data_IF_606669071380
#
_entry.id   IF_606669071380
#
_cell.length_a   1.000
_cell.length_b   1.000
_cell.length_c   1.000
_cell.angle_alpha   90.00
_cell.angle_beta   90.00
_cell.angle_gamma   90.00
#
_symmetry.space_group_name_H-M   'P 1'
#
loop_
_entity.id
_entity.type
_entity.pdbx_description
1 polymer ?
#
# COMPACT_ATOMS: atom_id res chain seq x y z
N UNK A 1 -14.26 -38.26 -14.03
CA UNK A 1 -13.96 -36.86 -13.29
C UNK A 1 -13.51 -35.93 -14.28
N UNK A 2 -14.63 -35.04 -15.07
CA UNK A 2 -13.85 -34.14 -15.94
C UNK A 2 -13.69 -32.87 -15.60
N UNK A 3 -11.81 -32.53 -15.48
CA UNK A 3 -11.57 -31.21 -15.77
C UNK A 3 -11.77 -30.98 -16.76
N UNK A 4 -12.19 -29.44 -16.24
CA UNK A 4 -12.10 -28.55 -17.63
C UNK A 4 -10.82 -27.81 -17.66
N UNK A 5 -10.03 -28.06 -18.26
CA UNK A 5 -8.83 -27.45 -18.26
C UNK A 5 -8.22 -26.56 -19.55
N UNK A 6 -8.21 -25.15 -19.12
CA UNK A 6 -8.44 -23.97 -19.76
C UNK A 6 -6.95 -24.01 -20.78
N UNK A 7 -7.08 -23.77 -22.22
CA UNK A 7 -6.15 -24.10 -23.12
C UNK A 7 -5.98 -22.56 -23.34
N UNK A 8 -4.54 -21.99 -22.43
CA UNK A 8 -3.55 -21.07 -23.08
C UNK A 8 -2.26 -21.37 -23.55
N UNK A 9 -1.92 -20.38 -24.57
CA UNK A 9 -0.35 -20.79 -24.82
C UNK A 9 0.50 -20.15 -24.01
N UNK A 10 1.42 -20.90 -23.92
CA UNK A 10 2.79 -20.87 -23.12
C UNK A 10 3.49 -19.98 -23.82
N UNK A 11 3.98 -18.86 -23.52
CA UNK A 11 5.20 -17.71 -23.92
C UNK A 11 6.34 -18.29 -24.00
N UNK A 12 7.18 -18.13 -25.32
CA UNK A 12 8.42 -18.67 -25.88
C UNK A 12 9.55 -17.92 -24.84
N UNK A 13 10.44 -18.93 -24.14
CA UNK A 13 11.76 -17.78 -23.28
C UNK A 13 12.11 -17.98 -24.91
N UNK A 14 13.25 -17.01 -24.79
CA UNK A 14 14.44 -16.43 -26.01
C UNK A 14 15.82 -15.94 -24.56
N UNK A 15 16.72 -16.26 -25.04
CA UNK A 15 18.13 -15.15 -24.96
C UNK A 15 18.61 -15.46 -23.20
N UNK A 16 19.81 -16.33 -22.91
CA UNK A 16 20.81 -16.06 -21.87
C UNK A 16 21.71 -15.24 -22.66
N UNK A 17 22.00 -13.75 -22.57
CA UNK A 17 24.08 -13.92 -22.68
C UNK A 17 23.93 -13.22 -21.22
N UNK A 18 25.25 -13.49 -20.81
CA UNK A 18 26.28 -13.32 -19.72
C UNK A 18 27.16 -12.21 -19.94
N UNK A 19 27.52 -11.32 -18.92
CA UNK A 19 28.48 -10.03 -18.89
C UNK A 19 29.67 -10.12 -18.67
N UNK A 20 30.18 -8.94 -19.34
CA UNK A 20 31.77 -8.46 -18.71
C UNK A 20 32.65 -7.89 -20.25
N UNK A 21 32.46 -6.47 -19.68
CA UNK A 21 34.18 -5.92 -20.25
C UNK A 21 33.87 -4.24 -20.24
N UNK A 22 34.63 -3.83 -18.75
CA UNK A 22 35.25 -2.56 -18.59
C UNK A 22 37.11 -2.97 -18.77
N UNK A 23 37.84 -2.63 -19.03
CA UNK A 23 38.04 -1.71 -18.28
C UNK A 23 39.53 -0.66 -19.27
N UNK A 24 39.21 1.12 -18.81
CA UNK A 24 40.69 2.21 -18.56
C UNK A 24 41.55 2.35 -19.86
N UNK A 25 41.41 3.07 -20.30
CA UNK A 25 42.68 3.92 -20.54
C UNK A 25 42.86 5.67 -20.41
N UNK A 26 43.79 6.28 -19.68
CA UNK A 26 44.40 7.92 -19.25
C UNK A 26 44.53 8.43 -20.76
N UNK A 27 44.41 10.03 -21.02
CA UNK A 27 45.25 10.82 -20.27
C UNK A 27 44.96 12.45 -20.96
N UNK A 28 45.32 13.21 -20.42
CA UNK A 28 45.03 14.54 -20.67
C UNK A 28 45.54 15.82 -21.30
N UNK A 29 44.86 16.88 -21.72
CA UNK A 29 45.52 18.24 -21.98
C UNK A 29 44.52 19.38 -21.90
N UNK A 30 44.04 20.24 -21.21
CA UNK A 30 44.71 21.26 -21.76
C UNK A 30 43.83 22.51 -21.91
N UNK A 31 43.46 23.52 -20.72
CA UNK A 31 43.13 25.15 -21.05
C UNK A 31 42.21 25.78 -22.30
N UNK A 32 41.58 26.01 -21.75
CA UNK A 32 40.60 27.51 -21.84
C UNK A 32 39.59 27.90 -20.70
N UNK A 33 40.91 28.82 -19.84
CA UNK A 33 40.07 29.72 -18.95
C UNK A 33 39.23 30.24 -19.45
N UNK A 34 37.77 30.59 -19.60
CA UNK A 34 36.73 30.82 -19.75
C UNK A 34 36.07 31.40 -18.92
N UNK A 35 36.26 32.62 -18.31
CA UNK A 35 35.27 33.70 -17.23
C UNK A 35 34.25 32.90 -16.79
N UNK A 36 33.88 32.67 -15.52
CA UNK A 36 32.43 32.61 -14.71
C UNK A 36 32.01 33.89 -14.69
N UNK A 37 30.52 34.31 -14.85
CA UNK A 37 29.65 35.41 -14.49
C UNK A 37 29.71 35.20 -13.06
N UNK A 38 29.91 36.02 -12.44
CA UNK A 38 29.43 36.63 -10.83
C UNK A 38 28.00 36.17 -10.54
N UNK A 39 27.90 35.01 -9.38
CA UNK A 39 26.62 34.44 -8.96
C UNK A 39 25.82 35.93 -8.56
N UNK A 40 24.67 36.06 -8.58
CA UNK A 40 23.75 36.98 -8.80
C UNK A 40 23.71 36.94 -6.54
N UNK A 41 23.81 38.02 -6.02
CA UNK A 41 23.73 37.85 -4.75
C UNK A 41 22.78 37.15 -3.95
N UNK A 42 22.02 36.57 -2.60
CA UNK A 42 21.36 35.77 -2.12
C UNK A 42 20.37 36.80 -1.92
N UNK A 43 19.12 37.08 -3.42
CA UNK A 43 18.23 37.74 -2.58
C UNK A 43 17.40 36.43 -1.67
N UNK A 44 17.09 37.56 -0.35
CA UNK A 44 16.43 36.76 0.99
C UNK A 44 14.51 36.93 0.30
N UNK A 45 14.15 36.03 -0.79
CA UNK A 45 13.14 36.17 -0.82
C UNK A 45 12.50 34.86 0.34
N UNK A 46 12.68 35.09 2.06
CA UNK A 46 11.68 34.33 2.72
C UNK A 46 10.42 34.59 2.06
N UNK A 47 10.40 32.61 1.49
CA UNK A 47 9.31 32.19 1.44
C UNK A 47 8.58 32.16 2.60
N UNK A 48 7.07 32.80 3.16
CA UNK A 48 6.37 32.83 3.80
C UNK A 48 6.61 30.74 4.13
N UNK A 49 7.32 30.25 5.14
CA UNK A 49 6.83 29.28 5.67
C UNK A 49 5.96 28.85 6.06
N UNK A 50 4.82 28.46 5.67
CA UNK A 50 3.41 28.42 5.67
C UNK A 50 3.46 27.92 7.20
N UNK A 51 3.11 29.00 8.03
CA UNK A 51 3.45 28.43 9.24
C UNK A 51 1.88 27.60 9.72
N UNK A 52 1.63 26.46 9.96
CA UNK A 52 0.66 25.36 10.27
C UNK A 52 -0.14 26.65 11.39
N UNK A 53 -0.97 26.79 11.29
CA UNK A 53 -1.65 27.49 12.44
C UNK A 53 -1.75 26.94 13.62
N UNK A 54 -0.74 26.60 14.76
CA UNK A 54 -0.72 26.12 15.72
C UNK A 54 -1.42 26.76 17.42
N UNK A 55 -2.27 27.30 16.33
CA UNK A 55 -3.34 28.11 17.30
C UNK A 55 -4.69 26.92 17.48
N UNK A 56 -5.65 27.51 18.90
CA UNK A 56 -6.57 26.64 18.99
C UNK A 56 -7.47 26.60 17.90
N UNK A 57 -7.34 27.39 16.89
CA UNK A 57 -8.36 27.65 15.77
C UNK A 57 -8.07 26.28 15.33
N UNK A 58 -7.05 25.81 14.79
CA UNK A 58 -7.09 24.39 13.75
C UNK A 58 -7.21 23.54 14.64
N UNK A 59 -7.22 22.85 16.00
CA UNK A 59 -7.78 22.27 16.78
C UNK A 59 -9.05 22.42 16.58
N UNK A 60 -9.96 22.95 16.94
CA UNK A 60 -11.17 23.37 16.89
C UNK A 60 -11.97 23.08 15.22
N UNK A 61 -11.31 23.43 14.05
CA UNK A 61 -11.07 22.53 12.87
C UNK A 61 -11.09 21.44 12.41
N UNK A 62 -9.73 20.81 13.03
CA UNK A 62 -9.50 19.39 13.06
C UNK A 62 -10.88 18.48 13.75
N UNK A 63 -11.41 19.00 15.06
CA UNK A 63 -12.36 18.37 15.52
C UNK A 63 -13.38 18.32 14.76
N UNK A 64 -14.00 19.47 13.69
CA UNK A 64 -15.04 19.97 12.87
C UNK A 64 -15.04 18.78 11.86
N UNK A 65 -13.53 18.97 11.27
CA UNK A 65 -13.80 17.38 10.18
C UNK A 65 -13.59 16.21 10.38
N UNK A 66 -13.13 16.01 11.75
CA UNK A 66 -13.55 14.93 12.07
C UNK A 66 -14.61 14.62 12.73
N UNK A 67 -15.69 14.77 12.93
CA UNK A 67 -17.17 15.12 13.03
C UNK A 67 -17.78 14.62 11.45
N UNK A 68 -17.41 15.55 10.43
CA UNK A 68 -17.96 15.40 9.42
C UNK A 68 -17.38 13.99 8.93
N UNK A 69 -15.77 13.84 8.75
CA UNK A 69 -15.60 12.01 8.36
C UNK A 69 -16.26 11.00 9.23
N UNK A 70 -17.23 11.10 10.21
CA UNK A 70 -17.61 10.25 11.14
C UNK A 70 -19.05 9.99 10.52
N UNK A 71 -20.21 11.24 10.14
CA UNK A 71 -21.08 11.33 9.51
C UNK A 71 -21.15 10.67 8.44
N UNK A 72 -20.14 10.80 7.47
CA UNK A 72 -19.76 10.49 6.27
C UNK A 72 -19.25 8.88 6.01
N UNK A 73 -18.98 8.02 7.31
CA UNK A 73 -18.14 6.90 7.07
C UNK A 73 -19.80 6.51 7.92
N UNK A 74 -20.55 6.58 8.59
CA UNK A 74 -21.79 6.07 9.14
C UNK A 74 -22.70 6.31 7.57
N UNK A 75 -22.75 7.27 6.78
CA UNK A 75 -23.28 7.06 5.60
C UNK A 75 -22.67 6.55 4.24
N UNK A 76 -21.41 5.61 4.59
CA UNK A 76 -20.43 4.97 4.04
C UNK A 76 -19.95 6.08 2.88
N UNK A 77 -19.68 7.05 2.68
CA UNK A 77 -19.20 7.72 2.15
C UNK A 77 -17.85 7.72 2.09
N UNK A 78 -16.87 6.82 1.74
CA UNK A 78 -15.58 6.34 2.29
C UNK A 78 -14.49 7.33 1.79
N UNK A 79 -14.93 8.09 0.57
CA UNK A 79 -13.93 8.93 -0.27
C UNK A 79 -14.12 10.03 0.37
N UNK A 80 -15.17 10.69 0.79
CA UNK A 80 -15.53 11.63 2.17
C UNK A 80 -14.71 11.72 3.05
N UNK A 81 -15.00 10.74 3.98
CA UNK A 81 -14.28 10.16 4.96
C UNK A 81 -12.74 10.48 4.83
N UNK A 82 -12.12 9.11 4.35
CA UNK A 82 -10.89 9.40 3.89
C UNK A 82 -10.37 11.17 3.79
N UNK A 83 -10.68 11.91 2.65
CA UNK A 83 -10.38 13.07 2.73
C UNK A 83 -10.51 14.20 3.79
N UNK A 84 -11.42 14.38 4.82
CA UNK A 84 -11.86 14.94 5.96
C UNK A 84 -10.80 14.27 7.03
N UNK A 85 -10.34 13.02 7.31
CA UNK A 85 -9.92 12.52 8.49
C UNK A 85 -8.19 12.51 8.08
N UNK A 86 -7.83 12.29 6.48
CA UNK A 86 -6.72 13.09 6.55
C UNK A 86 -6.34 14.71 6.66
N UNK A 87 -7.10 15.43 6.58
CA UNK A 87 -6.91 16.68 6.47
C UNK A 87 -6.54 16.95 8.00
N UNK A 88 -8.10 16.42 9.13
CA UNK A 88 -7.59 16.65 10.42
C UNK A 88 -6.30 16.21 11.09
N UNK A 89 -6.06 15.18 10.36
CA UNK A 89 -4.68 14.46 10.83
C UNK A 89 -3.48 15.30 10.60
N UNK A 90 -3.72 16.27 9.59
CA UNK A 90 -2.35 17.41 9.56
C UNK A 90 -2.69 18.64 10.20
N UNK A 91 -3.95 18.87 10.53
CA UNK A 91 -4.01 19.77 11.30
C UNK A 91 -3.62 19.80 12.60
N UNK A 92 -4.30 18.25 13.07
CA UNK A 92 -4.41 18.23 14.93
C UNK A 92 -3.45 16.32 14.50
N UNK A 93 -1.78 16.56 14.41
CA UNK A 93 -1.49 15.20 14.60
C UNK A 93 -1.65 14.32 15.47
N UNK A 94 -1.40 15.04 16.73
CA UNK A 94 -1.77 14.56 17.94
C UNK A 94 -2.92 13.65 18.32
N UNK A 95 -4.10 13.80 18.05
CA UNK A 95 -5.52 13.31 17.81
C UNK A 95 -4.98 12.23 17.47
N UNK A 96 -5.77 11.02 18.28
CA UNK A 96 -5.87 9.74 18.82
C UNK A 96 -6.81 9.08 17.34
N UNK A 97 -8.05 9.82 17.46
CA UNK A 97 -9.42 9.26 16.30
C UNK A 97 -8.79 9.00 14.91
N UNK A 98 -8.40 10.96 14.79
CA UNK A 98 -8.02 10.90 13.23
C UNK A 98 -6.91 10.13 12.23
N UNK A 99 -5.98 9.19 12.60
CA UNK A 99 -5.39 8.66 11.87
C UNK A 99 -6.16 7.14 12.04
N UNK A 100 -6.94 6.82 13.15
CA UNK A 100 -8.37 5.29 13.01
C UNK A 100 -9.06 5.50 11.92
N UNK A 101 -9.78 6.92 12.35
CA UNK A 101 -10.88 6.98 10.42
C UNK A 101 -10.49 7.10 9.26
N UNK A 102 -8.91 7.78 9.12
CA UNK A 102 -8.59 7.56 8.15
C UNK A 102 -7.92 6.31 7.55
N UNK A 103 -7.16 5.64 8.54
CA UNK A 103 -6.94 4.30 8.20
C UNK A 103 -8.38 3.23 7.71
N UNK A 104 -9.42 3.31 8.53
CA UNK A 104 -10.38 2.61 8.52
C UNK A 104 -11.33 2.93 7.21
N UNK A 105 -10.93 4.40 6.62
CA UNK A 105 -11.69 4.90 5.49
C UNK A 105 -10.28 3.73 4.20
N UNK A 106 -9.50 3.99 3.94
CA UNK A 106 -8.04 3.42 3.60
C UNK A 106 -8.55 2.01 3.21
N UNK A 107 -8.81 1.08 3.92
CA UNK A 107 -9.28 -0.62 3.96
C UNK A 107 -10.19 -0.54 3.49
N UNK A 108 -11.68 -0.01 3.94
CA UNK A 108 -12.54 -0.13 3.75
C UNK A 108 -12.46 0.30 2.13
N UNK A 109 -12.20 0.94 1.48
CA UNK A 109 -11.91 1.48 -0.13
C UNK A 109 -11.40 0.48 -1.00
N UNK A 110 -10.69 -0.32 -0.33
CA UNK A 110 -9.88 -1.27 -0.96
C UNK A 110 -10.90 -2.17 -1.93
N UNK A 111 -10.96 -2.20 -3.05
CA UNK A 111 -11.94 -3.30 -4.11
C UNK A 111 -11.41 -5.13 -3.55
N UNK A 112 -12.66 -5.30 -3.57
CA UNK A 112 -12.36 -6.75 -3.11
C UNK A 112 -11.83 -7.53 -3.66
N UNK A 113 -11.26 -7.01 -4.91
CA UNK A 113 -10.13 -8.42 -5.79
C UNK A 113 -9.01 -8.21 -4.74
N UNK A 114 -8.48 -7.12 -4.32
CA UNK A 114 -6.95 -6.21 -3.87
C UNK A 114 -6.80 -6.55 -2.54
N UNK A 115 -6.07 -8.14 -2.24
CA UNK A 115 -5.96 -8.41 -1.23
C UNK A 115 -4.45 -7.15 -0.45
N UNK A 116 -3.78 -6.53 -1.46
CA UNK A 116 -2.56 -5.13 -1.05
C UNK A 116 -2.93 -4.24 -0.63
N UNK A 117 -4.21 -4.04 -1.18
CA UNK A 117 -5.00 -2.69 -1.10
C UNK A 117 -5.53 -2.83 0.16
N UNK A 118 -6.27 -3.56 0.46
CA UNK A 118 -7.19 -3.95 1.63
C UNK A 118 -5.77 -3.74 2.99
N UNK A 119 -4.67 -4.36 2.56
CA UNK A 119 -3.39 -4.31 3.84
C UNK A 119 -2.74 -2.96 3.66
N UNK A 120 -3.17 -1.70 2.85
CA UNK A 120 -2.26 -0.33 2.42
C UNK A 120 -0.98 -0.93 1.92
N UNK A 121 -0.84 -1.72 1.17
CA UNK A 121 0.20 -2.11 0.48
C UNK A 121 0.73 -2.05 -0.58
N UNK A 122 1.63 -1.55 -1.60
CA UNK A 122 2.30 -1.84 -2.82
C UNK A 122 1.60 -3.02 -3.57
N UNK A 123 1.29 -2.67 -4.72
CA UNK A 123 0.79 -3.51 -5.62
C UNK A 123 1.94 -4.12 -5.94
N UNK A 124 1.61 -5.75 -6.46
CA UNK A 124 2.60 -6.57 -6.20
C UNK A 124 3.47 -6.25 -8.13
N UNK A 125 2.80 -5.75 -8.79
CA UNK A 125 2.98 -4.91 -10.31
C UNK A 125 3.42 -4.04 -10.25
N UNK A 126 3.59 -3.27 -9.35
CA UNK A 126 4.37 -1.87 -9.08
C UNK A 126 6.14 -2.21 -9.75
N UNK A 127 6.77 -1.74 -10.44
CA UNK A 127 8.19 -1.74 -10.92
C UNK A 127 9.13 -1.28 -10.20
N UNK A 128 8.34 -0.48 -8.53
CA UNK A 128 9.24 -0.14 -7.85
C UNK A 128 9.44 -0.92 -6.36
N UNK A 129 8.06 -1.96 -6.37
CA UNK A 129 7.49 -2.47 -5.00
C UNK A 129 8.82 -4.09 -4.70
N UNK A 130 9.30 -3.90 -3.78
CA UNK A 130 10.37 -4.69 -3.03
C UNK A 130 9.60 -5.94 -3.07
N UNK A 131 9.98 -7.22 -2.98
CA UNK A 131 9.08 -8.19 -3.03
C UNK A 131 8.94 -8.26 -1.52
N UNK A 132 7.60 -8.12 -0.80
CA UNK A 132 7.13 -8.84 0.39
C UNK A 132 7.57 -9.90 0.70
N UNK A 133 8.39 -10.40 1.69
CA UNK A 133 8.74 -11.43 2.39
C UNK A 133 7.58 -11.60 3.62
N UNK A 134 7.47 -13.09 4.17
CA UNK A 134 6.57 -13.30 5.03
C UNK A 134 6.85 -12.73 6.37
N UNK A 135 7.82 -12.69 6.64
CA UNK A 135 8.19 -11.67 8.20
C UNK A 135 7.50 -10.21 8.29
N UNK A 136 7.95 -9.80 7.34
CA UNK A 136 7.44 -8.68 6.87
C UNK A 136 6.11 -7.80 6.69
N UNK A 137 5.56 -8.97 5.64
CA UNK A 137 3.67 -8.55 5.43
C UNK A 137 3.12 -9.17 7.52
N UNK A 138 3.95 -10.38 7.94
CA UNK A 138 3.19 -10.48 9.83
C UNK A 138 3.67 -9.06 10.20
N UNK A 139 4.51 -8.36 10.29
CA UNK A 139 4.92 -7.39 11.25
C UNK A 139 4.36 -6.19 10.30
N UNK A 140 3.87 -6.13 9.50
CA UNK A 140 2.89 -4.95 9.02
C UNK A 140 1.35 -5.07 8.87
N UNK A 141 1.02 -6.51 8.97
CA UNK A 141 -0.84 -7.00 9.23
C UNK A 141 -0.23 -6.74 10.79
N UNK A 142 0.31 -6.91 11.77
CA UNK A 142 0.37 -6.62 13.30
C UNK A 142 0.36 -5.08 13.35
N UNK A 143 1.13 -4.06 13.19
CA UNK A 143 1.25 -2.93 12.84
C UNK A 143 -0.32 -2.51 12.60
N UNK A 144 -1.01 -2.35 11.20
CA UNK A 144 -1.92 -2.13 10.91
C UNK A 144 -3.36 -2.60 11.76
N UNK A 145 -2.89 -3.96 12.46
CA UNK A 145 -4.16 -4.12 13.48
C UNK A 145 -3.84 -3.04 14.75
N UNK A 146 -2.75 -3.15 15.45
CA UNK A 146 -2.28 -1.86 16.04
C UNK A 146 -2.96 -0.66 15.75
N UNK A 147 -2.58 -0.20 14.98
CA UNK A 147 -3.28 1.24 14.42
C UNK A 147 -4.62 1.33 14.33
N UNK A 148 -5.50 0.19 13.85
CA UNK A 148 -6.90 0.10 13.85
C UNK A 148 -7.29 0.85 15.79
N UNK A 149 -6.75 -0.35 16.11
CA UNK A 149 -7.43 -0.13 17.71
C UNK A 149 -6.67 0.89 18.70
N UNK A 150 -5.34 0.91 18.69
CA UNK A 150 -4.42 1.54 19.76
C UNK A 150 -5.13 3.52 19.73
N UNK A 151 -5.33 4.12 18.40
CA UNK A 151 -6.11 5.09 18.71
C UNK A 151 -8.14 5.22 18.96
N UNK A 152 -8.28 4.17 19.88
CA UNK A 152 -10.09 3.57 19.80
C UNK A 152 -9.39 3.15 21.06
N UNK A 153 -9.48 4.14 22.30
CA UNK A 153 -9.83 3.29 23.95
C UNK A 153 -11.15 2.59 24.12
N UNK A 154 -11.28 2.07 25.25
CA UNK A 154 -12.85 1.67 25.54
C UNK A 154 -14.11 3.18 25.90
N UNK A 155 -13.11 4.08 26.00
CA UNK A 155 -13.92 5.64 26.35
C UNK A 155 -14.25 5.82 24.69
N UNK A 156 -13.00 6.32 24.45
CA UNK A 156 -13.52 6.47 22.57
C UNK A 156 -14.56 6.07 21.57
N UNK A 157 -14.23 4.45 22.04
CA UNK A 157 -15.16 3.47 21.31
C UNK A 157 -16.46 3.61 21.98
N UNK A 158 -16.90 4.17 22.90
CA UNK A 158 -18.39 4.45 23.65
C UNK A 158 -18.86 5.17 22.71
N UNK A 159 -17.90 6.63 22.88
CA UNK A 159 -18.32 7.97 22.15
C UNK A 159 -18.95 8.40 21.04
N UNK A 160 -17.79 7.35 20.15
CA UNK A 160 -18.18 6.99 18.78
C UNK A 160 -18.04 5.37 18.41
N UNK A 161 -19.33 5.04 18.63
CA UNK A 161 -20.16 3.90 17.96
C UNK A 161 -19.51 3.22 16.76
N UNK A 162 -20.20 4.32 15.90
CA UNK A 162 -19.99 4.26 14.21
C UNK A 162 -18.62 4.12 13.83
N UNK A 163 -17.84 4.64 14.25
CA UNK A 163 -15.81 4.31 14.06
C UNK A 163 -15.46 3.59 14.73
N UNK A 164 -15.90 2.73 16.09
CA UNK A 164 -16.18 1.58 16.29
C UNK A 164 -16.25 0.50 15.50
N UNK A 165 -17.33 0.46 14.82
CA UNK A 165 -17.71 -0.64 14.00
C UNK A 165 -17.32 -1.14 12.81
N UNK A 166 -17.28 0.55 12.25
CA UNK A 166 -16.34 0.48 10.71
C UNK A 166 -14.83 0.23 11.31
N UNK A 167 -14.51 0.61 12.49
CA UNK A 167 -12.66 0.15 12.22
C UNK A 167 -12.35 -1.95 12.86
N UNK A 168 -13.30 -2.26 13.56
CA UNK A 168 -13.90 -3.43 13.31
C UNK A 168 -13.66 -4.04 11.94
N UNK A 169 -14.80 -3.98 11.01
CA UNK A 169 -15.03 -3.92 9.56
C UNK A 169 -13.82 -3.94 9.33
N UNK A 170 -12.97 -2.98 8.79
CA UNK A 170 -11.91 -3.27 8.59
C UNK A 170 -10.79 -3.83 8.87
N UNK A 171 -10.98 -4.63 10.46
CA UNK A 171 -10.07 -5.36 10.95
C UNK A 171 -10.01 -6.81 10.36
N UNK A 172 -11.63 -6.49 10.26
CA UNK A 172 -12.12 -7.70 9.15
C UNK A 172 -11.61 -8.18 7.76
N UNK A 173 -11.54 -6.97 7.27
CA UNK A 173 -11.62 -7.26 5.53
C UNK A 173 -9.35 -7.33 5.67
N UNK A 174 -8.40 -6.53 6.62
CA UNK A 174 -7.59 -6.82 6.62
C UNK A 174 -7.14 -8.08 7.01
N UNK A 175 -8.12 -9.05 8.25
CA UNK A 175 -7.98 -10.42 8.31
C UNK A 175 -7.87 -11.26 7.26
N UNK A 176 -8.97 -11.15 6.32
CA UNK A 176 -9.59 -11.81 5.32
C UNK A 176 -8.18 -12.18 4.21
N UNK A 177 -7.53 -10.52 4.14
CA UNK A 177 -6.60 -10.55 3.22
C UNK A 177 -5.04 -10.81 3.93
N UNK A 178 -4.64 -10.53 4.90
CA UNK A 178 -3.90 -11.40 5.46
C UNK A 178 -3.91 -13.18 5.42
N UNK A 179 -5.44 -13.61 5.72
CA UNK A 179 -4.80 -15.19 5.11
C UNK A 179 -5.02 -15.38 4.03
N UNK A 180 -5.83 -14.63 3.00
CA UNK A 180 -5.73 -14.83 1.52
C UNK A 180 -3.62 -14.75 0.87
N UNK A 181 -3.24 -13.97 1.29
CA UNK A 181 -2.18 -13.41 1.35
C UNK A 181 -1.09 -14.69 1.70
N UNK A 182 -1.54 -15.23 2.78
CA UNK A 182 -0.39 -16.67 3.33
C UNK A 182 -0.84 -17.54 3.43
N UNK A 183 -1.93 -17.93 2.64
CA UNK A 183 -2.39 -18.80 2.60
C UNK A 183 -1.58 -19.68 1.36
N UNK A 184 -0.83 -21.14 1.18
CA UNK A 184 -0.48 -21.24 0.31
C UNK A 184 -0.75 -21.76 -0.49
N UNK A 185 -0.66 -21.31 -1.63
CA UNK A 185 -1.41 -21.51 -3.67
C UNK A 185 -0.78 -22.78 -3.78
N UNK A 186 -1.73 -23.72 -4.22
CA UNK A 186 -1.61 -24.89 -4.28
C UNK A 186 -0.51 -25.04 -5.64
N UNK A 187 0.96 -25.78 -5.24
CA UNK A 187 1.72 -25.92 -6.73
C UNK A 187 1.42 -26.28 -7.49
N UNK A 188 1.12 -25.30 -8.99
CA UNK A 188 0.74 -26.53 -10.26
C UNK A 188 1.92 -27.27 -10.96
N UNK A 189 1.59 -28.19 -11.44
CA UNK A 189 2.71 -28.75 -12.49
C UNK A 189 1.91 -28.99 -13.73
N UNK A 190 3.12 -28.90 -14.92
CA UNK A 190 2.78 -29.34 -16.54
C UNK A 190 2.83 -30.89 -16.30
N UNK A 191 2.09 -31.54 -17.30
CA UNK A 191 2.24 -32.73 -18.02
C UNK A 191 2.03 -32.55 -19.48
N UNK A 192 2.61 -33.33 -20.10
CA UNK A 192 1.94 -33.94 -21.22
C UNK A 192 1.19 -34.51 -21.74
N UNK A 193 -0.10 -34.98 -22.18
CA UNK A 193 -1.01 -35.87 -22.60
C UNK A 193 -0.64 -36.56 -24.02
N UNK A 194 -0.34 -37.71 -23.36
CA UNK A 194 -0.06 -39.09 -24.56
C UNK A 194 -1.66 -38.94 -25.54
N UNK A 195 -2.41 -38.46 -25.01
CA UNK A 195 -3.61 -38.49 -26.22
C UNK A 195 -3.70 -37.35 -27.51
N UNK A 196 -3.59 -35.87 -26.57
CA UNK A 196 -3.86 -34.83 -27.96
C UNK A 196 -2.55 -34.18 -27.85
N UNK A 197 -1.30 -34.80 -27.08
CA UNK A 197 0.57 -34.24 -27.58
C UNK A 197 0.22 -32.86 -26.99
N UNK A 198 -0.84 -31.85 -26.12
CA UNK A 198 -0.84 -30.56 -25.46
C UNK A 198 -0.49 -31.35 -23.90
N UNK A 199 -0.14 -29.74 -23.42
CA UNK A 199 0.42 -29.06 -21.75
C UNK A 199 -0.73 -29.38 -21.29
N UNK A 200 -0.46 -29.49 -20.22
CA UNK A 200 -1.82 -29.89 -19.03
C UNK A 200 -1.46 -29.20 -17.68
N UNK A 201 -2.07 -28.30 -17.31
CA UNK A 201 -1.41 -27.75 -16.17
C UNK A 201 -2.96 -28.49 -14.90
N UNK A 202 -2.05 -29.23 -13.91
CA UNK A 202 -2.59 -30.20 -13.06
C UNK A 202 -2.12 -29.32 -11.66
N UNK A 203 -3.05 -29.37 -10.92
CA UNK A 203 -2.70 -29.26 -9.45
C UNK A 203 -1.86 -30.34 -8.62
N UNK A 204 -0.90 -29.54 -8.12
CA UNK A 204 -0.16 -31.03 -7.28
C UNK A 204 -0.36 -32.07 -6.27
N UNK A 205 -1.92 -31.90 -5.57
CA UNK A 205 -2.48 -32.63 -4.95
C UNK A 205 -3.02 -34.32 -5.92
N UNK A 206 -2.94 -33.79 -7.25
CA UNK A 206 -2.83 -34.97 -8.03
C UNK A 206 -1.31 -36.10 -8.42
N UNK A 207 -0.79 -35.96 -7.72
CA UNK A 207 0.69 -36.50 -7.45
C UNK A 207 0.38 -37.28 -6.80
N UNK A 208 0.47 -39.04 -6.82
CA UNK A 208 0.15 -39.60 -5.74
C UNK A 208 -0.49 -40.38 -5.05
N UNK A 209 -1.45 -40.70 -5.40
CA UNK A 209 -2.56 -41.56 -5.23
C UNK A 209 -2.75 -43.12 -6.20
#
# INVERSE_FOLDING_TARGET
>A
MEGHGRCDRAPAQHGRRDPLSSPHHRRPLSIKESRLPSPPSPQMVGEPIATVPTGPESVAEADRLLALAESELSAGRLRATRRHALHAARLYPTSPRAPVVATTANVLLADASSHHAALLLPEPDDPDASPLFASELRRHFKSLVKSLRVGLNAATAAAYPSVAAAAEEALGHATEAYEALTTPTPGTFWTACAGCRLLHEFERKYVGY
#
